data_IF_752017768326
#
_entry.id   IF_752017768326
#
_cell.length_a   1.000
_cell.length_b   1.000
_cell.length_c   1.000
_cell.angle_alpha   90.00
_cell.angle_beta   90.00
_cell.angle_gamma   90.00
#
_symmetry.space_group_name_H-M   'P 1'
#
loop_
_entity.id
_entity.type
_entity.pdbx_description
1 polymer ?
#
# COMPACT_ATOMS: atom_id res chain seq x y z
N UNK A 1 36.66 28.74 9.79
CA UNK A 1 35.65 28.13 10.40
C UNK A 1 36.69 27.05 11.91
N UNK A 2 36.64 27.48 12.94
CA UNK A 2 37.63 26.73 13.96
C UNK A 2 37.31 24.98 13.92
N UNK A 3 37.77 24.28 13.84
CA UNK A 3 37.77 22.36 14.06
C UNK A 3 37.21 22.54 15.24
N UNK A 4 37.38 23.23 16.32
CA UNK A 4 36.68 23.08 17.64
C UNK A 4 35.53 23.64 17.89
N UNK A 5 34.88 24.59 17.20
CA UNK A 5 33.38 24.71 16.66
C UNK A 5 33.02 23.84 16.27
N UNK A 6 33.27 23.35 14.94
CA UNK A 6 32.57 22.34 14.62
C UNK A 6 32.11 21.28 15.06
N UNK A 7 33.49 20.59 16.00
CA UNK A 7 33.19 19.74 16.44
C UNK A 7 32.16 19.68 17.73
N UNK A 8 32.20 20.84 18.52
CA UNK A 8 31.21 21.24 19.43
C UNK A 8 30.07 20.92 18.66
N UNK A 9 29.54 21.64 17.86
CA UNK A 9 28.19 21.68 17.29
C UNK A 9 27.44 20.43 17.10
N UNK A 10 28.90 19.36 16.52
CA UNK A 10 28.59 17.91 15.50
C UNK A 10 27.90 17.03 17.11
N UNK A 11 28.64 17.22 18.29
CA UNK A 11 28.38 16.75 19.61
C UNK A 11 27.51 17.14 20.28
N UNK A 12 26.68 18.44 19.96
CA UNK A 12 25.74 19.10 20.38
C UNK A 12 24.63 18.69 19.57
N UNK A 13 24.62 18.89 18.65
CA UNK A 13 23.33 17.79 17.35
C UNK A 13 22.94 16.68 17.56
N UNK A 14 24.29 15.95 17.77
CA UNK A 14 24.47 14.69 18.26
C UNK A 14 22.96 14.08 19.45
N UNK A 15 23.18 15.03 20.39
CA UNK A 15 22.64 15.18 22.33
C UNK A 15 21.41 15.51 21.73
N UNK A 16 21.14 16.67 21.47
CA UNK A 16 20.17 17.18 20.80
C UNK A 16 18.82 16.99 20.14
N UNK A 17 19.14 16.11 18.87
CA UNK A 17 18.33 15.82 17.86
C UNK A 17 17.50 13.94 18.82
N UNK A 18 18.60 12.86 19.41
CA UNK A 18 18.13 12.21 20.05
C UNK A 18 16.87 12.54 20.90
N UNK A 19 17.35 13.46 21.94
CA UNK A 19 16.63 14.21 23.60
C UNK A 19 15.69 14.86 22.90
N UNK A 20 15.41 15.52 21.62
CA UNK A 20 14.18 16.08 21.58
C UNK A 20 13.28 14.97 20.64
N UNK A 21 13.32 13.94 19.83
CA UNK A 21 12.97 12.98 19.75
C UNK A 21 12.13 12.04 20.75
N UNK A 22 13.09 11.70 21.90
CA UNK A 22 12.83 10.89 22.96
C UNK A 22 11.15 11.74 23.91
N UNK A 23 12.19 13.54 23.91
CA UNK A 23 10.60 13.84 24.44
C UNK A 23 9.54 14.27 24.10
N UNK A 24 9.50 13.86 22.43
CA UNK A 24 8.06 14.10 21.87
C UNK A 24 7.63 12.59 21.81
N UNK A 25 8.34 11.89 21.90
CA UNK A 25 7.66 10.21 22.42
C UNK A 25 7.15 9.97 24.12
N UNK A 26 7.15 10.84 24.45
CA UNK A 26 6.77 11.10 25.88
C UNK A 26 5.71 12.15 25.95
N UNK A 27 5.41 13.32 24.99
CA UNK A 27 4.33 14.04 24.87
C UNK A 27 3.65 13.37 23.69
N UNK A 28 3.77 12.64 22.97
CA UNK A 28 2.76 11.44 22.72
C UNK A 28 2.09 10.26 23.55
N UNK A 29 2.35 10.06 24.30
CA UNK A 29 1.75 9.00 25.51
C UNK A 29 1.05 9.64 26.28
N UNK A 30 1.24 11.06 26.42
CA UNK A 30 0.65 11.55 27.27
C UNK A 30 -0.55 12.95 26.82
N UNK A 31 -0.67 13.00 25.39
CA UNK A 31 -1.56 13.74 25.00
C UNK A 31 -1.91 13.68 23.31
N UNK A 32 -1.50 12.81 22.43
CA UNK A 32 -2.02 11.73 21.54
C UNK A 32 -1.29 12.59 20.41
N UNK A 33 -0.61 14.06 20.23
CA UNK A 33 -0.75 14.74 19.61
C UNK A 33 0.81 15.60 19.36
N UNK A 34 1.46 15.60 18.52
CA UNK A 34 2.58 16.42 17.85
C UNK A 34 2.46 17.99 18.11
N UNK A 35 3.11 18.93 19.14
CA UNK A 35 2.73 20.26 19.51
C UNK A 35 3.40 21.01 18.55
N UNK A 36 4.55 20.62 17.95
CA UNK A 36 5.20 21.79 17.07
C UNK A 36 6.08 20.88 15.82
N UNK A 37 6.31 21.61 14.75
CA UNK A 37 7.16 21.36 13.23
C UNK A 37 8.26 20.46 14.02
N UNK A 38 8.45 19.56 13.28
CA UNK A 38 10.11 18.69 13.32
C UNK A 38 10.42 18.13 12.74
N UNK A 39 11.65 18.15 12.13
CA UNK A 39 12.99 17.29 10.85
C UNK A 39 12.30 15.39 11.75
N UNK A 40 10.94 15.51 10.92
CA UNK A 40 10.86 14.40 11.45
C UNK A 40 11.75 13.46 9.73
N UNK A 41 11.80 12.41 9.73
CA UNK A 41 12.21 11.47 8.44
C UNK A 41 11.19 11.67 7.75
N UNK A 42 11.12 11.24 6.60
CA UNK A 42 10.09 11.05 5.76
C UNK A 42 9.57 10.34 5.76
N UNK A 43 9.13 9.15 6.60
CA UNK A 43 8.43 7.94 7.08
C UNK A 43 7.78 7.94 8.77
N UNK A 44 6.67 7.05 8.07
CA UNK A 44 5.44 7.59 9.03
C UNK A 44 4.76 8.84 9.62
N UNK A 45 3.98 9.06 8.81
CA UNK A 45 3.18 9.41 8.61
C UNK A 45 1.91 9.11 8.25
N UNK A 46 1.09 7.89 8.70
CA UNK A 46 -0.72 7.89 8.48
C UNK A 46 -1.03 8.34 10.20
N UNK A 47 -0.93 9.57 10.40
CA UNK A 47 -1.55 10.59 11.46
C UNK A 47 -2.66 9.68 11.81
N UNK A 48 -3.21 9.02 12.15
CA UNK A 48 -4.89 8.63 12.36
C UNK A 48 -5.12 9.35 13.73
N UNK A 49 -6.58 9.71 13.40
CA UNK A 49 -7.01 10.39 14.57
C UNK A 49 -8.59 10.13 14.99
N UNK A 50 -8.45 10.01 16.14
CA UNK A 50 -10.02 9.37 17.04
C UNK A 50 -11.14 9.87 16.37
N UNK A 51 -11.96 8.50 15.69
CA UNK A 51 -13.49 9.20 15.29
C UNK A 51 -13.27 9.81 13.81
N UNK A 52 -11.96 9.49 13.19
CA UNK A 52 -11.68 9.41 11.78
C UNK A 52 -12.25 8.06 10.92
N UNK A 53 -12.30 7.50 9.91
CA UNK A 53 -12.48 6.32 9.02
C UNK A 53 -11.49 6.17 8.90
N UNK A 54 -10.57 4.89 9.41
CA UNK A 54 -9.19 4.24 8.65
C UNK A 54 -9.55 3.92 7.37
N UNK A 55 -8.74 4.68 6.06
CA UNK A 55 -9.22 4.38 5.07
C UNK A 55 -8.05 3.73 4.47
N UNK A 56 -8.31 2.22 4.29
CA UNK A 56 -6.94 1.28 3.65
C UNK A 56 -7.48 0.81 2.17
N UNK A 57 -6.38 0.84 1.53
CA UNK A 57 -7.02 0.23 -0.06
C UNK A 57 -6.59 -1.31 0.36
N UNK A 58 -7.37 -1.92 -0.52
CA UNK A 58 -7.54 -3.10 -0.42
C UNK A 58 -7.42 -3.69 -1.96
N UNK A 59 -6.90 -5.11 -3.17
CA UNK A 59 -6.98 -5.22 -4.33
C UNK A 59 -7.34 -6.72 -4.38
N UNK A 60 -8.20 -7.20 -5.26
CA UNK A 60 -9.13 -8.28 -5.01
C UNK A 60 -9.19 -9.13 -6.25
N UNK A 61 -8.42 -9.77 -7.10
CA UNK A 61 -8.28 -10.37 -8.34
C UNK A 61 -9.63 -10.94 -8.66
N UNK A 62 -10.76 -10.87 -9.31
CA UNK A 62 -11.90 -11.61 -9.86
C UNK A 62 -11.21 -11.91 -10.83
N UNK A 63 -11.43 -13.59 -10.80
CA UNK A 63 -11.24 -14.27 -11.76
C UNK A 63 -12.15 -15.05 -12.77
N UNK A 64 -12.48 -14.75 -13.93
CA UNK A 64 -13.52 -15.41 -14.80
C UNK A 64 -12.88 -16.75 -15.39
N UNK A 65 -13.80 -17.27 -15.30
CA UNK A 65 -13.16 -18.68 -15.76
C UNK A 65 -14.17 -19.47 -17.36
N UNK A 66 -13.67 -20.05 -17.77
CA UNK A 66 -14.57 -20.83 -18.79
C UNK A 66 -16.03 -21.68 -18.62
N UNK A 67 -15.94 -22.03 -17.45
CA UNK A 67 -17.55 -22.28 -17.05
C UNK A 67 -18.33 -21.17 -16.84
N UNK A 68 -18.08 -20.19 -16.68
CA UNK A 68 -18.99 -19.05 -16.57
C UNK A 68 -18.58 -18.81 -14.96
N UNK A 69 -18.27 -19.25 -13.89
CA UNK A 69 -18.29 -18.77 -12.74
C UNK A 69 -16.94 -17.74 -12.62
N UNK A 70 -17.10 -17.10 -11.28
CA UNK A 70 -16.01 -15.71 -10.96
C UNK A 70 -15.83 -16.45 -9.27
N UNK A 71 -14.46 -16.57 -9.41
CA UNK A 71 -14.04 -16.94 -8.34
C UNK A 71 -12.71 -15.64 -7.88
N UNK A 72 -12.74 -15.04 -6.88
CA UNK A 72 -11.92 -14.04 -5.87
C UNK A 72 -11.12 -14.46 -5.16
N UNK A 73 -9.45 -14.13 -5.22
CA UNK A 73 -8.77 -14.43 -5.05
C UNK A 73 -7.97 -12.71 -4.14
N UNK A 74 -7.84 -12.79 -3.14
CA UNK A 74 -7.03 -11.65 -2.38
C UNK A 74 -5.56 -11.63 -3.05
N UNK A 75 -5.13 -10.32 -3.07
CA UNK A 75 -3.98 -9.62 -3.69
C UNK A 75 -2.51 -10.82 -3.11
N UNK A 76 -2.59 -10.80 -1.69
CA UNK A 76 -1.65 -11.86 -1.35
C UNK A 76 -1.54 -13.17 -1.50
N UNK A 77 -2.54 -14.03 -2.21
CA UNK A 77 -2.51 -15.26 -2.29
C UNK A 77 -1.71 -14.91 -4.11
N UNK A 78 -2.70 -14.31 -4.71
CA UNK A 78 -1.56 -14.08 -5.97
C UNK A 78 -0.28 -13.73 -5.59
N UNK A 79 -0.35 -13.20 -5.53
CA UNK A 79 1.21 -12.39 -5.25
C UNK A 79 2.41 -13.19 -4.33
N UNK A 80 1.35 -14.12 -3.43
CA UNK A 80 2.52 -15.36 -2.19
C UNK A 80 3.84 -15.34 -2.82
N UNK A 81 4.35 -15.53 -4.43
CA UNK A 81 5.47 -15.90 -4.72
C UNK A 81 6.36 -14.95 -4.01
N UNK A 82 6.08 -13.62 -3.89
CA UNK A 82 6.94 -12.40 -3.61
C UNK A 82 6.93 -12.16 -2.19
N UNK A 83 8.17 -11.69 -1.52
CA UNK A 83 8.20 -10.97 -0.51
C UNK A 83 7.18 -9.85 0.02
N UNK A 84 6.59 -10.76 1.07
CA UNK A 84 5.25 -9.46 1.61
C UNK A 84 5.56 -7.95 1.50
N UNK A 85 6.84 -7.82 1.79
CA UNK A 85 7.32 -6.04 2.01
C UNK A 85 6.86 -5.62 0.55
N UNK A 86 7.37 -6.46 -0.96
CA UNK A 86 7.23 -5.88 -2.15
C UNK A 86 5.62 -5.93 -2.50
N UNK A 87 4.77 -6.69 -2.10
CA UNK A 87 3.52 -6.75 -2.48
C UNK A 87 2.84 -5.45 -2.68
N UNK A 88 2.92 -4.42 -2.11
CA UNK A 88 1.76 -3.11 -1.94
C UNK A 88 2.66 -2.27 -3.45
N UNK A 89 4.15 -2.15 -3.16
CA UNK A 89 4.78 -1.67 -4.87
C UNK A 89 4.62 -2.49 -5.82
N UNK A 90 4.49 -3.32 -5.32
CA UNK A 90 3.95 -4.17 -7.09
C UNK A 90 2.78 -4.03 -7.60
N UNK A 91 1.79 -3.98 -6.55
CA UNK A 91 0.41 -3.34 -7.23
C UNK A 91 0.50 -2.19 -7.17
N UNK A 92 1.03 -1.32 -6.77
CA UNK A 92 0.56 0.19 -7.14
C UNK A 92 1.15 0.54 -8.32
N UNK A 93 2.90 -0.41 -8.92
CA UNK A 93 3.74 0.08 -10.07
C UNK A 93 2.73 -0.53 -11.34
N UNK A 94 2.31 -1.77 -10.99
CA UNK A 94 1.94 -2.85 -12.05
C UNK A 94 0.44 -2.65 -12.37
N UNK A 95 -0.49 -3.21 -11.15
CA UNK A 95 -1.60 -3.27 -11.60
C UNK A 95 -2.95 -2.37 -10.75
N UNK A 96 -2.16 -0.90 -11.41
CA UNK A 96 -2.91 0.17 -10.44
C UNK A 96 -3.52 1.10 -11.99
N UNK A 97 -4.65 0.88 -11.90
CA UNK A 97 -5.52 1.88 -12.94
C UNK A 97 -5.08 3.11 -13.63
N UNK A 98 -4.68 3.62 -14.18
CA UNK A 98 -4.90 4.90 -14.70
C UNK A 98 -5.64 5.78 -14.35
N UNK A 99 -7.00 5.47 -13.65
CA UNK A 99 -7.85 6.41 -13.41
C UNK A 99 -7.60 7.34 -12.16
N UNK A 100 -6.71 5.91 -11.06
CA UNK A 100 -6.69 6.39 -9.78
C UNK A 100 -4.64 6.47 -9.91
N UNK A 101 -4.28 6.72 -10.69
CA UNK A 101 -2.78 7.11 -10.56
C UNK A 101 -2.59 8.51 -11.53
N UNK A 102 -3.45 8.71 -12.56
CA UNK A 102 -3.71 9.59 -13.02
C UNK A 102 -2.38 9.29 -13.99
N UNK A 103 -2.30 8.20 -14.69
CA UNK A 103 -0.93 7.94 -15.50
C UNK A 103 -1.28 6.57 -15.96
N UNK A 104 -0.89 6.03 -17.47
CA UNK A 104 -1.34 4.58 -17.86
C UNK A 104 0.80 4.11 -17.06
N UNK A 105 1.12 4.46 -16.67
CA UNK A 105 2.63 3.93 -16.78
C UNK A 105 2.44 2.75 -15.28
N UNK A 106 1.66 2.82 -14.81
CA UNK A 106 0.77 1.95 -13.08
C UNK A 106 -0.07 0.66 -13.92
N UNK A 107 -0.35 0.67 -15.47
CA UNK A 107 -1.02 -0.40 -15.70
C UNK A 107 0.08 -1.56 -16.74
N UNK A 108 1.35 -1.73 -16.33
CA UNK A 108 2.29 -2.25 -16.65
C UNK A 108 2.18 -3.82 -16.63
N UNK A 109 1.10 -4.16 -16.04
CA UNK A 109 0.38 -5.98 -16.26
C UNK A 109 -0.01 -6.01 -18.05
N UNK A 110 -0.56 -4.89 -18.22
CA UNK A 110 -0.85 -4.85 -19.69
C UNK A 110 0.55 -5.53 -20.86
N UNK A 111 1.59 -4.99 -20.10
CA UNK A 111 3.10 -5.77 -21.17
C UNK A 111 2.69 -7.63 -21.50
N UNK A 112 2.76 -7.76 -22.52
CA UNK A 112 3.30 -9.49 -22.93
C UNK A 112 3.41 -10.46 -22.00
N UNK A 113 4.68 -9.99 -21.31
CA UNK A 113 5.71 -10.89 -20.29
C UNK A 113 4.26 -10.88 -18.65
N UNK A 114 4.28 -9.71 -18.32
CA UNK A 114 3.31 -9.64 -17.51
C UNK A 114 2.22 -10.26 -17.25
N UNK A 115 1.58 -9.76 -18.12
CA UNK A 115 0.19 -10.76 -18.13
C UNK A 115 0.27 -11.75 -17.86
N UNK A 116 0.96 -12.80 -19.22
CA UNK A 116 1.62 -13.84 -19.56
C UNK A 116 2.01 -14.66 -17.84
N UNK A 117 2.84 -14.24 -17.32
CA UNK A 117 3.10 -14.19 -15.93
C UNK A 117 2.09 -14.11 -14.96
N UNK A 118 0.89 -13.14 -14.93
CA UNK A 118 -0.23 -13.33 -14.17
C UNK A 118 -0.94 -14.80 -14.34
N UNK A 119 -1.12 -14.68 -16.01
CA UNK A 119 -1.70 -15.78 -16.39
C UNK A 119 -1.61 -17.37 -15.85
N UNK A 120 -0.41 -17.80 -15.86
CA UNK A 120 0.50 -18.81 -15.33
C UNK A 120 -0.01 -19.60 -14.06
N UNK A 121 0.79 -17.43 -13.10
CA UNK A 121 0.08 -17.56 -11.44
C UNK A 121 -1.51 -18.27 -11.19
N UNK A 122 -2.78 -17.18 -11.97
CA UNK A 122 -3.14 -18.14 -12.05
C UNK A 122 -3.54 -19.00 -12.12
N UNK A 123 -3.61 -19.66 -13.27
CA UNK A 123 -3.85 -21.10 -13.73
C UNK A 123 -2.88 -22.27 -12.64
N UNK A 124 -1.72 -21.87 -12.06
CA UNK A 124 -0.91 -22.48 -11.23
C UNK A 124 -2.46 -22.54 -9.55
N UNK A 125 -2.65 -21.52 -9.37
CA UNK A 125 -3.73 -21.02 -8.35
C UNK A 125 -5.12 -21.95 -8.35
N UNK A 126 -5.27 -21.95 -9.59
CA UNK A 126 -6.85 -22.47 -9.63
C UNK A 126 -7.14 -23.69 -10.86
N UNK A 127 -6.24 -24.05 -10.91
CA UNK A 127 -6.26 -25.33 -11.51
C UNK A 127 -6.63 -25.10 -13.28
N UNK A 128 -7.14 -23.82 -13.83
CA UNK A 128 -7.30 -23.78 -14.90
C UNK A 128 -7.29 -21.99 -15.21
N UNK A 129 -7.13 -22.44 -16.50
CA UNK A 129 -6.64 -21.31 -17.38
C UNK A 129 -7.80 -19.97 -17.23
N UNK A 130 -7.27 -18.46 -17.19
CA UNK A 130 -8.53 -17.75 -16.80
C UNK A 130 -8.76 -16.98 -17.97
N UNK A 131 -10.11 -16.73 -18.11
CA UNK A 131 -10.56 -16.06 -19.83
C UNK A 131 -10.53 -14.71 -19.83
N UNK A 132 -10.96 -14.17 -18.31
CA UNK A 132 -10.48 -12.66 -17.92
C UNK A 132 -10.57 -12.14 -16.38
N UNK A 133 -9.43 -11.84 -16.00
CA UNK A 133 -9.24 -11.48 -14.72
C UNK A 133 -9.61 -9.55 -14.85
N UNK A 134 -10.23 -9.46 -13.61
CA UNK A 134 -10.56 -8.14 -13.23
C UNK A 134 -9.73 -7.77 -11.76
N UNK A 135 -8.99 -7.20 -12.22
CA UNK A 135 -8.50 -6.50 -10.86
C UNK A 135 -9.36 -5.55 -10.10
N UNK A 136 -9.82 -5.54 -9.00
CA UNK A 136 -10.93 -4.67 -8.43
C UNK A 136 -10.15 -4.11 -7.20
N UNK A 137 -9.86 -3.17 -7.29
CA UNK A 137 -9.33 -1.78 -6.12
C UNK A 137 -10.31 -1.19 -5.44
N UNK A 138 -10.53 -1.65 -4.32
CA UNK A 138 -11.18 -1.31 -3.48
C UNK A 138 -10.99 -0.32 -1.97
N UNK A 139 -11.24 0.62 -1.70
CA UNK A 139 -11.36 1.39 -0.20
C UNK A 139 -12.27 0.51 0.89
N UNK A 140 -10.96 0.51 1.85
CA UNK A 140 -11.71 0.04 3.30
C UNK A 140 -11.87 1.33 3.70
N UNK A 141 -12.92 1.20 3.92
CA UNK A 141 -13.48 2.18 5.21
C UNK A 141 -13.94 1.49 6.55
N UNK A 142 -13.22 1.84 7.83
CA UNK A 142 -13.79 1.09 9.28
C UNK A 142 -14.20 2.04 9.91
N UNK A 143 -15.98 1.90 10.11
CA UNK A 143 -16.96 2.68 11.28
C UNK A 143 -15.82 2.87 12.13
N UNK A 144 -15.33 3.80 13.15
CA UNK A 144 -15.03 4.15 14.00
C UNK A 144 -15.74 3.86 15.57
N UNK A 145 -17.22 4.13 15.07
CA UNK A 145 -18.29 3.88 16.32
C UNK A 145 -18.79 2.32 16.10
N UNK A 146 -18.86 1.34 15.07
CA UNK A 146 -19.18 0.15 15.11
C UNK A 146 -18.82 -1.00 14.87
N UNK A 147 -17.17 -0.33 14.18
CA UNK A 147 -16.05 -1.47 14.09
C UNK A 147 -16.88 -1.77 12.80
N UNK A 148 -17.57 -1.75 11.62
CA UNK A 148 -18.16 -2.10 11.00
C UNK A 148 -16.90 -2.11 9.77
N UNK A 149 -16.80 -3.01 8.86
CA UNK A 149 -15.60 -3.37 8.11
C UNK A 149 -16.90 -2.67 6.53
N UNK A 150 -16.14 -1.75 5.78
CA UNK A 150 -16.94 -1.14 4.70
C UNK A 150 -15.91 -1.53 3.62
N UNK A 151 -16.00 -2.03 2.23
CA UNK A 151 -15.78 -2.37 0.92
C UNK A 151 -15.91 -1.00 0.15
N UNK A 152 -15.99 -0.45 -1.03
CA UNK A 152 -16.28 0.60 -1.84
C UNK A 152 -15.19 -0.14 -2.77
N UNK A 153 -15.76 0.17 -4.16
CA UNK A 153 -15.26 -0.30 -5.79
C UNK A 153 -14.41 1.27 -5.87
N UNK A 154 -13.36 1.15 -5.91
CA UNK A 154 -12.48 2.68 -6.64
C UNK A 154 -12.67 2.62 -8.00
N UNK A 155 -12.07 2.04 -8.40
CA UNK A 155 -11.95 1.09 -10.07
C UNK A 155 -11.22 -0.11 -10.15
N UNK A 156 -11.40 -0.79 -11.56
CA UNK A 156 -11.38 -2.04 -11.32
C UNK A 156 -10.42 -1.88 -12.67
N UNK A 157 -9.41 -2.97 -13.27
CA UNK A 157 -8.54 -2.89 -14.18
C UNK A 157 -8.73 -4.21 -15.02
N UNK A 158 -9.25 -4.05 -15.75
CA UNK A 158 -9.93 -5.64 -16.88
C UNK A 158 -8.38 -6.33 -17.90
N UNK A 159 -8.16 -7.25 -17.86
CA UNK A 159 -7.23 -8.15 -18.36
C UNK A 159 -8.10 -9.02 -19.41
N UNK A 160 -7.72 -8.80 -20.17
CA UNK A 160 -7.95 -10.23 -21.13
C UNK A 160 -7.08 -10.94 -21.41
N UNK A 161 -7.35 -12.47 -21.82
CA UNK A 161 -6.57 -13.39 -21.98
C UNK A 161 -5.51 -12.82 -23.47
N UNK A 162 -4.05 -13.29 -22.77
CA UNK A 162 -3.28 -12.70 -23.87
C UNK A 162 -3.07 -13.42 -24.82
#
# INVERSE_FOLDING_TARGET
MNRTRIRRLFWTLAVLLPLQYALVGLVQLGGGREPWPLLVMPGFKATWHEGMPLLSQRVTFAIHRPDGTIQRLPADTVLAVLPYSHHRAMLEHFFRPASLSGTPETERIRHADARRWLWDRIQALTGSAPVQVNIVWEALRIDPKTGALQTQPLDTLTLQRP
#
